data_IF_247197443368
#
_entry.id   IF_247197443368
#
_cell.length_a   1.000
_cell.length_b   1.000
_cell.length_c   1.000
_cell.angle_alpha   90.00
_cell.angle_beta   90.00
_cell.angle_gamma   90.00
#
_symmetry.space_group_name_H-M   'P 1'
#
loop_
_entity.id
_entity.type
_entity.pdbx_description
1 polymer ?
#
# COMPACT_ATOMS: atom_id res chain seq x y z
N UNK A 1 21.60 -2.45 17.55
CA UNK A 1 20.67 -3.69 17.77
C UNK A 1 21.12 -4.74 16.54
N UNK A 2 21.35 -5.92 17.06
CA UNK A 2 20.66 -6.71 15.65
C UNK A 2 19.13 -6.97 15.19
N UNK A 3 18.65 -6.72 14.08
CA UNK A 3 17.41 -6.61 13.57
C UNK A 3 17.06 -7.54 12.39
N UNK A 4 16.20 -8.70 12.62
CA UNK A 4 15.62 -8.93 11.28
C UNK A 4 14.24 -8.37 11.00
N UNK A 5 14.29 -8.34 9.72
CA UNK A 5 13.30 -7.29 8.59
C UNK A 5 12.87 -8.78 7.89
N UNK A 6 11.42 -9.17 8.01
CA UNK A 6 10.82 -10.26 7.34
C UNK A 6 9.53 -9.61 6.60
N UNK A 7 9.70 -9.97 5.05
CA UNK A 7 8.23 -9.88 4.36
C UNK A 7 8.12 -10.98 3.85
N UNK A 8 6.83 -11.72 3.35
CA UNK A 8 6.82 -12.65 2.69
C UNK A 8 6.06 -12.16 1.46
N UNK A 9 6.62 -11.00 0.90
CA UNK A 9 5.93 -10.46 -0.35
C UNK A 9 7.29 -9.97 -1.25
N UNK A 10 7.26 -9.55 -2.87
CA UNK A 10 8.68 -9.22 -2.69
C UNK A 10 8.73 -7.92 -2.71
N UNK A 11 10.03 -7.40 -1.87
CA UNK A 11 10.25 -6.32 -1.86
C UNK A 11 11.19 -5.28 -2.53
N UNK A 12 11.98 -6.04 -3.22
CA UNK A 12 13.18 -5.82 -4.06
C UNK A 12 12.89 -6.01 -5.76
N UNK A 13 13.35 -5.62 -6.49
CA UNK A 13 12.67 -3.92 -6.98
C UNK A 13 11.54 -3.41 -6.15
N UNK A 14 11.24 -2.22 -5.69
CA UNK A 14 9.72 -2.00 -5.14
C UNK A 14 8.63 -2.23 -6.27
N UNK A 15 7.82 -2.99 -5.63
CA UNK A 15 6.38 -3.29 -6.64
C UNK A 15 5.59 -2.83 -6.15
N UNK A 16 5.43 -2.16 -5.13
CA UNK A 16 4.02 -1.25 -4.86
C UNK A 16 3.56 -2.40 -3.60
N UNK A 17 2.37 -1.61 -2.82
CA UNK A 17 2.39 -2.15 -1.50
C UNK A 17 2.56 -1.49 -0.49
N UNK A 18 3.03 -2.73 0.33
CA UNK A 18 4.19 -2.48 1.34
C UNK A 18 5.42 -2.22 0.99
N UNK A 19 5.59 -2.91 0.15
CA UNK A 19 7.54 -2.42 -0.11
C UNK A 19 8.06 -1.54 -0.03
N UNK A 20 7.26 -0.19 -0.09
CA UNK A 20 7.91 1.41 -0.28
C UNK A 20 8.36 1.79 1.54
N UNK A 21 7.35 0.95 2.32
CA UNK A 21 6.81 1.07 3.60
C UNK A 21 8.19 0.41 4.74
N UNK A 22 8.30 -0.90 4.12
CA UNK A 22 9.40 -1.73 4.80
C UNK A 22 10.84 -1.00 4.05
N UNK A 23 10.89 -0.77 2.91
CA UNK A 23 12.31 -0.20 2.28
C UNK A 23 12.62 0.80 3.24
N UNK A 24 11.78 2.02 3.45
CA UNK A 24 12.27 3.29 3.70
C UNK A 24 12.56 2.52 6.17
N UNK A 25 11.49 1.91 6.42
CA UNK A 25 12.15 1.25 7.88
C UNK A 25 13.48 0.77 7.75
N UNK A 26 13.82 -0.57 6.76
CA UNK A 26 14.97 -0.90 7.07
C UNK A 26 16.34 -0.04 6.70
N UNK A 27 15.86 0.68 5.88
CA UNK A 27 16.82 2.17 5.71
C UNK A 27 17.24 3.12 6.55
N UNK A 28 15.68 3.59 7.23
CA UNK A 28 15.96 4.06 8.88
C UNK A 28 16.47 2.99 10.04
N UNK A 29 16.62 2.16 10.03
CA UNK A 29 17.46 1.12 10.72
C UNK A 29 18.94 1.05 10.58
N UNK A 30 19.01 0.86 9.58
CA UNK A 30 20.52 0.98 8.65
C UNK A 30 21.05 2.07 9.03
N UNK A 31 20.69 3.22 8.59
CA UNK A 31 20.98 4.66 8.95
C UNK A 31 21.48 4.89 10.05
N UNK A 32 20.44 4.43 11.28
CA UNK A 32 20.84 4.67 12.58
C UNK A 32 21.79 3.89 13.31
N UNK A 33 22.69 3.05 12.67
CA UNK A 33 23.94 2.47 12.81
C UNK A 33 23.47 1.06 13.43
N UNK A 34 22.04 0.21 13.02
CA UNK A 34 21.76 -0.99 13.10
C UNK A 34 22.31 -1.90 12.60
N UNK A 35 22.45 -3.26 12.71
CA UNK A 35 22.81 -4.26 11.93
C UNK A 35 21.48 -5.11 11.77
N UNK A 36 21.33 -5.24 10.31
CA UNK A 36 20.40 -5.32 9.73
C UNK A 36 19.97 -6.61 8.61
N UNK A 37 19.64 -7.18 9.21
CA UNK A 37 19.13 -8.77 8.41
C UNK A 37 17.83 -8.87 7.16
N UNK A 38 17.88 -8.77 6.54
CA UNK A 38 16.49 -8.71 5.75
C UNK A 38 16.05 -10.08 5.20
N UNK A 39 14.82 -10.34 5.40
CA UNK A 39 14.62 -12.03 4.62
C UNK A 39 13.25 -11.66 3.75
N UNK A 40 13.47 -11.69 2.72
CA UNK A 40 12.40 -11.28 1.69
C UNK A 40 12.30 -11.93 0.39
N UNK A 41 11.38 -11.72 -0.30
CA UNK A 41 11.23 -11.74 -2.24
C UNK A 41 11.97 -10.80 -2.55
N UNK A 42 13.35 -10.91 -2.97
CA UNK A 42 14.82 -10.44 -3.67
C UNK A 42 14.42 -10.82 -4.91
N UNK A 43 14.39 -9.76 -5.99
CA UNK A 43 14.11 -10.49 -7.64
C UNK A 43 15.70 -9.93 -8.17
N UNK A 44 16.41 -8.97 -7.81
CA UNK A 44 17.80 -8.72 -8.13
C UNK A 44 18.89 -9.11 -7.15
N UNK A 45 19.83 -8.97 -7.71
CA UNK A 45 21.49 -9.41 -7.03
C UNK A 45 21.00 -9.07 -5.43
N UNK A 46 21.86 -9.88 -4.61
CA UNK A 46 21.96 -9.23 -3.06
C UNK A 46 22.55 -8.12 -3.23
N UNK A 47 23.89 -7.92 -3.93
CA UNK A 47 24.78 -6.58 -3.90
C UNK A 47 23.77 -5.87 -4.18
N UNK A 48 23.37 -5.35 -5.16
CA UNK A 48 22.49 -4.41 -5.76
C UNK A 48 21.27 -3.98 -4.38
N UNK A 49 20.64 -5.36 -3.90
CA UNK A 49 19.22 -5.18 -2.75
C UNK A 49 20.42 -4.57 -1.36
N UNK A 50 21.46 -5.10 -0.98
CA UNK A 50 22.08 -4.41 0.02
C UNK A 50 22.52 -2.79 -0.12
N UNK A 51 22.91 -2.62 -1.18
CA UNK A 51 23.00 -1.03 -0.96
C UNK A 51 22.27 -0.15 -1.38
N UNK A 52 21.22 -0.44 -1.96
CA UNK A 52 19.63 -0.17 -1.62
C UNK A 52 18.93 -0.03 -0.20
N UNK A 53 19.22 -0.87 0.48
CA UNK A 53 18.67 -1.33 1.40
C UNK A 53 19.31 -0.67 2.95
N UNK A 54 20.30 -0.76 2.66
CA UNK A 54 21.39 -0.46 3.63
C UNK A 54 21.91 -1.70 4.91
N UNK A 55 21.49 -2.91 4.24
CA UNK A 55 21.35 -4.25 5.00
C UNK A 55 22.60 -4.48 5.14
N UNK A 56 22.99 -5.36 5.89
CA UNK A 56 23.83 -6.03 5.95
C UNK A 56 23.92 -8.03 5.88
N UNK A 57 22.65 -8.09 5.48
CA UNK A 57 22.52 -9.66 5.18
C UNK A 57 21.35 -9.54 4.59
N UNK A 58 21.36 -10.76 3.28
CA UNK A 58 19.97 -11.10 2.84
C UNK A 58 19.51 -12.27 3.16
N UNK A 59 18.27 -12.93 3.29
CA UNK A 59 17.79 -13.97 2.93
C UNK A 59 16.99 -14.63 2.50
N UNK A 60 16.92 -14.84 1.12
CA UNK A 60 16.04 -14.61 -0.15
C UNK A 60 14.86 -15.92 0.22
N UNK A 61 13.63 -15.82 0.68
CA UNK A 61 12.43 -16.29 0.32
C UNK A 61 11.30 -16.37 -0.77
N UNK A 62 10.81 -17.40 -0.80
CA UNK A 62 9.85 -17.45 -1.63
C UNK A 62 9.23 -16.88 -1.63
N UNK A 63 8.60 -15.88 -2.31
CA UNK A 63 7.61 -15.20 -2.83
C UNK A 63 6.57 -14.94 -3.81
N UNK A 64 5.33 -15.25 -3.60
CA UNK A 64 4.32 -15.08 -4.84
C UNK A 64 4.23 -14.00 -4.87
N UNK A 65 4.42 -13.59 -5.80
CA UNK A 65 3.59 -11.66 -6.38
C UNK A 65 2.23 -12.06 -6.22
N UNK A 66 1.79 -11.37 -5.17
CA UNK A 66 0.22 -11.01 -4.93
C UNK A 66 -0.51 -11.96 -4.69
N UNK A 67 -1.68 -12.33 -3.97
CA UNK A 67 -2.08 -13.13 -3.94
C UNK A 67 -3.46 -13.34 -4.88
N UNK A 68 -2.99 -14.00 -5.65
CA UNK A 68 -3.88 -14.55 -6.78
C UNK A 68 -4.18 -15.80 -6.57
N UNK A 69 -5.92 -15.93 -6.17
CA UNK A 69 -6.28 -16.95 -5.84
C UNK A 69 -5.83 -18.31 -6.65
N UNK A 70 -5.32 -18.19 -8.04
CA UNK A 70 -4.52 -19.30 -8.58
C UNK A 70 -3.32 -19.48 -8.03
N UNK A 71 -2.68 -18.79 -7.90
CA UNK A 71 -1.24 -18.64 -7.25
C UNK A 71 -0.91 -19.09 -5.69
N UNK A 72 -2.51 -19.21 -5.36
CA UNK A 72 -2.66 -19.60 -3.56
C UNK A 72 -2.20 -21.28 -3.38
N UNK A 73 -1.99 -22.05 -4.13
CA UNK A 73 -1.49 -23.38 -3.97
C UNK A 73 -0.01 -22.94 -3.73
N UNK A 74 0.73 -22.07 -4.71
CA UNK A 74 2.01 -22.18 -4.92
C UNK A 74 2.70 -21.34 -3.27
N UNK A 75 2.13 -20.53 -2.64
CA UNK A 75 2.02 -19.83 -1.79
C UNK A 75 2.49 -20.91 -0.38
N UNK A 76 0.81 -21.49 -0.64
CA UNK A 76 0.93 -22.94 0.59
C UNK A 76 2.09 -24.10 0.93
N UNK A 77 2.59 -24.13 -0.58
CA UNK A 77 3.60 -24.86 -0.95
C UNK A 77 5.50 -23.54 0.08
N UNK A 78 5.19 -23.20 -0.38
CA UNK A 78 6.34 -22.21 -0.67
C UNK A 78 6.54 -21.50 1.33
N UNK A 79 5.51 -22.08 2.37
CA UNK A 79 5.37 -21.46 3.54
C UNK A 79 5.67 -22.33 4.16
N UNK A 80 6.21 -23.42 4.27
CA UNK A 80 6.66 -24.26 5.23
C UNK A 80 8.04 -24.18 5.02
N UNK A 81 8.97 -23.84 3.85
CA UNK A 81 9.96 -23.75 3.31
C UNK A 81 10.49 -22.56 3.90
N UNK A 82 9.65 -21.34 3.55
CA UNK A 82 9.52 -19.98 4.32
C UNK A 82 9.98 -19.89 5.64
N UNK A 83 8.86 -20.77 6.42
CA UNK A 83 8.96 -20.88 7.85
C UNK A 83 10.47 -21.51 8.46
N UNK A 84 11.11 -22.69 7.72
CA UNK A 84 12.11 -23.03 8.10
C UNK A 84 13.31 -21.86 7.92
N UNK A 85 13.54 -21.69 6.81
CA UNK A 85 14.52 -20.38 6.00
C UNK A 85 14.82 -19.15 7.64
N UNK A 86 13.36 -19.17 7.88
CA UNK A 86 13.22 -17.93 9.00
C UNK A 86 13.57 -18.33 10.42
N UNK A 87 13.30 -19.75 10.63
CA UNK A 87 14.04 -20.15 11.88
C UNK A 87 15.35 -20.39 11.91
N UNK A 88 15.96 -20.99 10.68
CA UNK A 88 17.17 -20.58 10.64
C UNK A 88 18.35 -19.33 10.64
N UNK A 89 17.34 -18.84 10.12
CA UNK A 89 17.92 -17.22 10.04
C UNK A 89 17.99 -16.58 11.22
N UNK A 90 17.39 -17.05 12.52
CA UNK A 90 17.12 -16.48 13.75
C UNK A 90 17.58 -16.73 14.48
N UNK A 91 18.19 -18.45 14.66
CA UNK A 91 19.13 -19.33 15.00
C UNK A 91 20.68 -18.48 14.40
N UNK A 92 20.72 -18.48 13.46
CA UNK A 92 21.97 -17.99 12.97
C UNK A 92 22.59 -16.37 13.51
N UNK A 93 21.71 -15.65 12.96
CA UNK A 93 21.84 -14.00 12.93
C UNK A 93 21.32 -13.79 14.56
N UNK A 94 20.60 -14.46 15.43
CA UNK A 94 20.39 -13.96 16.74
C UNK A 94 20.03 -12.75 17.24
N UNK A 95 19.06 -12.01 16.49
CA UNK A 95 17.75 -10.73 16.32
C UNK A 95 17.96 -10.51 17.94
N UNK A 96 18.23 -9.33 17.82
CA UNK A 96 17.44 -8.62 19.20
C UNK A 96 16.16 -8.13 19.17
N UNK A 97 15.73 -7.86 17.65
CA UNK A 97 14.51 -7.64 17.66
C UNK A 97 14.02 -8.07 16.09
N UNK A 98 12.96 -8.87 16.13
CA UNK A 98 12.30 -9.03 14.52
C UNK A 98 10.83 -7.88 14.70
N UNK A 99 11.35 -7.39 13.09
CA UNK A 99 10.26 -6.52 12.13
C UNK A 99 9.03 -7.61 10.98
N UNK A 100 8.10 -8.67 11.71
CA UNK A 100 7.75 -8.87 10.69
C UNK A 100 6.81 -8.33 9.63
N UNK A 101 6.35 -8.09 8.63
CA UNK A 101 5.81 -7.39 7.71
C UNK A 101 4.23 -8.07 7.17
N UNK A 102 2.92 -7.89 8.30
CA UNK A 102 1.55 -8.34 8.28
C UNK A 102 2.12 -9.67 8.93
N UNK A 103 0.72 -10.47 9.15
CA UNK A 103 0.31 -11.30 10.00
C UNK A 103 1.16 -13.09 9.28
N UNK A 104 1.47 -12.81 8.09
CA UNK A 104 1.82 -14.32 7.84
C UNK A 104 3.19 -13.96 8.07
N UNK A 105 4.13 -13.53 7.68
CA UNK A 105 5.68 -13.02 8.37
C UNK A 105 6.18 -12.99 9.93
N UNK A 106 4.80 -12.14 10.73
CA UNK A 106 4.81 -12.01 12.01
C UNK A 106 4.42 -13.69 12.57
N UNK A 107 3.29 -14.49 12.09
CA UNK A 107 3.60 -16.03 12.76
C UNK A 107 4.85 -16.78 12.34
N UNK A 108 5.71 -16.21 11.32
CA UNK A 108 6.88 -17.22 10.91
C UNK A 108 7.98 -16.70 11.77
N UNK A 109 7.81 -15.26 12.47
CA UNK A 109 8.58 -14.90 13.83
C UNK A 109 8.48 -15.18 14.82
N UNK A 110 7.15 -15.26 15.32
CA UNK A 110 7.52 -15.96 16.33
C UNK A 110 7.76 -17.50 16.63
N UNK A 111 7.68 -18.26 15.46
CA UNK A 111 7.96 -19.51 15.81
C UNK A 111 9.35 -19.41 15.66
N UNK A 112 9.80 -18.74 14.64
CA UNK A 112 11.48 -18.59 14.26
C UNK A 112 12.36 -17.98 16.10
N UNK A 113 11.46 -16.90 17.01
CA UNK A 113 11.52 -16.68 18.08
C UNK A 113 11.53 -18.16 18.86
N UNK A 114 10.19 -18.54 19.12
CA UNK A 114 10.30 -19.69 19.69
C UNK A 114 11.05 -21.02 20.07
N UNK A 115 11.82 -21.22 18.58
CA UNK A 115 12.53 -22.44 18.28
C UNK A 115 14.02 -21.85 17.88
N UNK A 116 14.20 -20.85 17.66
CA UNK A 116 15.48 -20.45 17.98
C UNK A 116 16.36 -20.45 19.35
N UNK A 117 16.06 -20.87 20.23
CA UNK A 117 16.56 -20.90 21.64
C UNK A 117 17.06 -19.10 22.11
N UNK A 118 16.87 -17.79 21.30
CA UNK A 118 16.62 -16.39 21.39
C UNK A 118 15.51 -16.07 21.61
N UNK A 119 15.48 -15.26 22.50
CA UNK A 119 14.31 -14.05 23.12
C UNK A 119 14.25 -12.62 22.24
N UNK A 120 14.24 -13.23 21.16
CA UNK A 120 14.04 -11.32 20.29
C UNK A 120 12.55 -10.66 21.00
N UNK A 121 12.20 -9.57 20.76
CA UNK A 121 11.54 -8.58 20.77
C UNK A 121 10.98 -9.04 19.24
N UNK A 122 9.18 -9.12 19.41
CA UNK A 122 8.36 -9.27 18.07
C UNK A 122 7.67 -8.21 18.25
N UNK A 123 7.96 -7.25 17.12
CA UNK A 123 7.25 -5.59 16.90
C UNK A 123 6.62 -6.19 15.50
N UNK A 124 5.43 -6.46 15.05
CA UNK A 124 4.87 -7.08 14.02
C UNK A 124 4.62 -5.52 13.58
N UNK A 125 4.42 -4.99 12.11
CA UNK A 125 4.26 -3.82 11.47
C UNK A 125 2.97 -4.67 10.28
N UNK A 126 2.23 -4.48 11.01
CA UNK A 126 0.54 -4.64 10.64
C UNK A 126 0.00 -3.56 9.71
N UNK A 127 -0.19 -3.51 7.93
CA UNK A 127 -0.75 -2.58 7.28
C UNK A 127 -2.27 -3.48 6.44
N UNK A 128 -2.00 -4.55 6.89
CA UNK A 128 -3.49 -5.61 6.52
C UNK A 128 -3.75 -6.61 6.92
N UNK A 129 -5.21 -7.39 7.16
CA UNK A 129 -5.96 -8.03 7.31
C UNK A 129 -6.06 -9.07 6.31
N UNK A 130 -4.80 -10.59 5.90
CA UNK A 130 -4.89 -10.81 4.46
C UNK A 130 -6.00 -11.40 4.71
N UNK A 131 -6.54 -12.43 5.53
CA UNK A 131 -7.59 -13.00 5.26
C UNK A 131 -8.75 -13.24 5.47
N UNK A 132 -9.24 -11.74 5.57
CA UNK A 132 -10.98 -11.01 5.14
C UNK A 132 -10.87 -10.98 3.82
N UNK A 133 -9.95 -10.12 3.50
CA UNK A 133 -10.09 -10.08 1.66
C UNK A 133 -10.81 -11.53 0.98
N UNK A 134 -10.50 -13.19 1.42
CA UNK A 134 -10.23 -14.27 1.24
C UNK A 134 -12.22 -14.50 1.01
N UNK A 135 -12.83 -13.71 2.18
CA UNK A 135 -14.17 -13.83 1.90
C UNK A 135 -15.03 -13.43 1.09
N UNK A 136 -14.19 -12.93 0.16
CA UNK A 136 -15.23 -11.86 -1.13
C UNK A 136 -14.24 -12.71 -2.28
N UNK A 137 -13.90 -13.95 -2.56
CA UNK A 137 -13.28 -14.34 -3.11
C UNK A 137 -13.65 -16.03 -3.05
N UNK A 138 -14.42 -16.46 -2.22
CA UNK A 138 -14.66 -18.15 -1.87
C UNK A 138 -16.01 -18.70 -1.40
N UNK A 139 -16.79 -19.16 -2.23
CA UNK A 139 -17.68 -20.20 -1.86
C UNK A 139 -17.57 -21.21 -2.24
N UNK A 140 -17.07 -22.43 -0.92
CA UNK A 140 -17.00 -23.86 -0.50
C UNK A 140 -15.48 -24.47 -0.53
N UNK A 141 -15.41 -25.62 -0.30
CA UNK A 141 -14.69 -26.21 -0.45
C UNK A 141 -12.99 -26.02 0.33
N UNK A 142 -11.83 -26.60 -0.36
CA UNK A 142 -10.46 -26.86 0.25
C UNK A 142 -10.54 -25.11 0.98
N UNK A 143 -10.46 -24.31 -0.14
CA UNK A 143 -10.03 -22.91 -0.28
C UNK A 143 -10.92 -22.50 1.80
N UNK A 144 -11.76 -23.17 2.01
CA UNK A 144 -12.79 -22.40 3.04
C UNK A 144 -11.67 -23.55 4.55
N UNK A 145 -10.59 -24.01 4.04
CA UNK A 145 -10.21 -24.50 5.43
C UNK A 145 -8.78 -23.98 5.33
N UNK A 146 -8.18 -23.62 3.79
CA UNK A 146 -7.08 -22.78 3.73
C UNK A 146 -7.43 -21.36 4.76
N UNK A 147 -8.35 -20.56 4.52
CA UNK A 147 -9.18 -19.40 5.18
C UNK A 147 -9.37 -19.98 6.89
N UNK A 148 -9.94 -20.95 7.22
CA UNK A 148 -9.74 -20.81 8.42
C UNK A 148 -8.57 -21.59 9.48
N UNK A 149 -7.74 -21.47 8.14
CA UNK A 149 -6.08 -21.91 9.16
C UNK A 149 -5.95 -20.51 8.83
N UNK A 150 -5.98 -20.03 7.76
CA UNK A 150 -5.04 -18.63 7.76
C UNK A 150 -5.83 -17.20 8.80
N UNK A 151 -6.65 -17.58 9.20
CA UNK A 151 -7.61 -16.77 10.46
C UNK A 151 -6.96 -17.13 11.39
N UNK A 152 -6.72 -18.33 11.92
CA UNK A 152 -6.24 -19.03 13.06
C UNK A 152 -4.54 -18.31 13.01
N UNK A 153 -3.63 -18.65 11.68
CA UNK A 153 -1.92 -18.02 12.07
C UNK A 153 -2.31 -16.77 12.54
N UNK A 154 -3.17 -15.84 11.91
CA UNK A 154 -3.33 -14.37 11.87
C UNK A 154 -3.66 -13.77 13.23
N UNK A 155 -4.82 -14.83 13.74
CA UNK A 155 -4.61 -14.49 15.15
C UNK A 155 -3.50 -14.36 16.04
N UNK A 156 -3.05 -16.03 15.63
CA UNK A 156 -2.35 -16.21 16.53
C UNK A 156 -0.86 -15.25 16.51
N UNK A 157 -0.29 -14.60 15.33
CA UNK A 157 0.28 -13.76 15.23
C UNK A 157 -0.60 -12.22 15.84
N UNK A 158 -1.15 -11.74 15.78
CA UNK A 158 -1.73 -10.39 16.46
C UNK A 158 -1.54 -10.57 17.68
N UNK A 159 -2.10 -12.00 18.70
CA UNK A 159 -1.81 -11.61 19.81
C UNK A 159 -0.72 -12.24 20.13
N UNK A 160 0.22 -12.88 19.55
CA UNK A 160 1.56 -13.06 19.97
C UNK A 160 2.89 -12.29 19.68
N UNK A 161 2.30 -11.20 19.11
CA UNK A 161 3.37 -10.03 18.99
C UNK A 161 3.06 -9.52 20.12
N UNK A 162 4.49 -9.39 20.92
CA UNK A 162 5.15 -7.97 21.90
C UNK A 162 4.36 -7.10 21.64
N UNK A 163 4.54 -6.55 20.38
CA UNK A 163 3.88 -4.98 20.02
C UNK A 163 3.73 -5.21 18.52
N UNK A 164 2.76 -4.37 18.42
CA UNK A 164 1.75 -4.03 17.05
C UNK A 164 2.07 -2.58 16.65
N UNK A 165 2.53 -1.91 15.24
CA UNK A 165 2.39 -0.78 14.48
C UNK A 165 2.05 -0.75 13.28
N UNK A 166 0.76 -0.47 13.44
CA UNK A 166 -0.14 -0.44 12.21
C UNK A 166 -0.54 1.41 11.45
N UNK A 167 -1.20 1.22 10.62
CA UNK A 167 -1.03 2.53 9.94
C UNK A 167 -1.92 3.24 10.31
N UNK A 168 -3.64 2.65 11.19
CA UNK A 168 -4.27 3.59 10.95
C UNK A 168 -4.82 3.47 12.34
N UNK A 169 -6.09 4.68 12.76
CA UNK A 169 -6.90 4.04 14.37
C UNK A 169 -8.32 3.22 13.67
N UNK A 170 -7.96 3.08 12.65
CA UNK A 170 -9.06 2.43 11.90
C UNK A 170 -8.86 0.65 11.81
N UNK A 171 -8.04 0.78 11.69
CA UNK A 171 -6.96 -0.28 11.69
C UNK A 171 -6.83 -0.75 12.91
N UNK A 172 -5.96 -0.39 13.59
CA UNK A 172 -6.27 -0.62 15.36
C UNK A 172 -7.55 -1.09 15.76
N UNK A 173 -8.48 -0.84 15.36
CA UNK A 173 -9.77 -0.90 15.94
C UNK A 173 -10.27 -2.32 15.50
N UNK A 174 -9.64 -2.68 13.84
CA UNK A 174 -9.72 -4.09 13.60
C UNK A 174 -9.19 -4.95 14.01
N UNK A 175 -7.70 -4.54 14.63
CA UNK A 175 -6.58 -5.02 15.15
C UNK A 175 -7.27 -5.87 16.52
N UNK A 176 -7.90 -5.02 17.37
CA UNK A 176 -8.50 -5.28 18.69
C UNK A 176 -9.71 -6.29 18.94
N UNK A 177 -10.25 -6.80 17.68
CA UNK A 177 -11.33 -7.92 17.62
C UNK A 177 -10.91 -9.34 17.56
N UNK A 178 -9.45 -9.14 17.39
CA UNK A 178 -8.31 -10.71 17.64
C UNK A 178 -8.35 -11.38 18.64
N UNK A 179 -8.41 -9.60 20.04
CA UNK A 179 -8.50 -10.05 21.15
C UNK A 179 -7.34 -10.28 21.52
N UNK A 180 -6.24 -8.54 21.51
CA UNK A 180 -4.84 -8.57 21.57
C UNK A 180 -5.40 -7.34 22.45
N UNK A 181 -4.78 -6.78 23.12
CA UNK A 181 -4.45 -5.66 23.79
C UNK A 181 -3.89 -4.03 23.49
N UNK A 182 -4.74 -3.15 23.80
CA UNK A 182 -4.57 -2.00 22.83
C UNK A 182 -3.56 -1.09 23.27
N UNK A 183 -2.76 -1.58 24.48
CA UNK A 183 -1.74 -1.31 25.01
C UNK A 183 -0.31 -1.65 24.29
N UNK A 184 -0.36 -2.73 23.19
CA UNK A 184 0.61 -3.43 22.70
C UNK A 184 0.32 -2.30 21.22
N UNK A 185 -0.81 -1.94 20.85
CA UNK A 185 -0.68 -1.08 19.17
C UNK A 185 -0.74 0.11 19.39
N UNK A 186 0.57 0.91 18.64
CA UNK A 186 0.60 1.71 18.15
C UNK A 186 0.88 2.13 16.54
N UNK A 187 -0.38 3.51 16.10
CA UNK A 187 -0.02 3.79 15.27
C UNK A 187 0.90 4.50 14.51
N UNK A 188 1.60 4.38 13.38
CA UNK A 188 2.38 4.93 12.36
C UNK A 188 2.00 4.78 10.79
N UNK A 189 1.22 5.89 10.45
CA UNK A 189 0.72 6.07 9.38
C UNK A 189 1.69 5.61 7.92
N UNK A 190 0.85 5.46 6.94
CA UNK A 190 2.13 5.58 5.58
C UNK A 190 2.14 6.82 5.10
N UNK A 191 3.47 7.25 4.22
CA UNK A 191 4.14 8.03 4.20
C UNK A 191 4.26 8.72 1.91
N UNK A 192 5.14 9.13 2.18
CA UNK A 192 5.67 9.71 0.57
C UNK A 192 7.25 9.78 0.24
N UNK A 193 7.99 9.52 -0.13
CA UNK A 193 9.59 9.87 -0.37
C UNK A 193 9.21 11.27 -1.15
N UNK A 194 9.30 12.03 -0.71
CA UNK A 194 9.48 14.12 -1.44
C UNK A 194 10.76 14.32 -1.96
N UNK A 195 11.15 13.09 -2.46
CA UNK A 195 12.94 12.71 -2.55
C UNK A 195 12.10 12.06 -4.60
N UNK A 196 11.35 11.89 -4.40
CA UNK A 196 10.65 10.65 -5.56
C UNK A 196 10.28 11.24 -5.95
N UNK A 197 8.83 11.84 -5.16
CA UNK A 197 7.21 12.24 -5.52
C UNK A 197 7.20 13.61 -5.33
N UNK A 198 7.44 14.44 -6.28
CA UNK A 198 7.05 16.03 -6.52
C UNK A 198 6.53 16.52 -7.58
N UNK A 199 5.74 17.90 -7.39
CA UNK A 199 5.42 18.57 -9.05
C UNK A 199 6.07 18.89 -10.02
N UNK A 200 6.07 17.90 -11.11
CA UNK A 200 6.97 18.38 -12.26
C UNK A 200 6.48 19.09 -13.51
N UNK A 201 7.13 20.01 -13.92
CA UNK A 201 6.61 20.36 -15.45
C UNK A 201 5.95 19.23 -16.34
N UNK A 202 5.42 19.09 -16.95
CA UNK A 202 5.04 17.93 -17.66
C UNK A 202 3.95 18.11 -18.47
N UNK A 203 4.14 19.11 -19.48
CA UNK A 203 3.23 19.35 -20.25
C UNK A 203 3.34 18.61 -21.89
N UNK A 204 4.30 18.46 -21.72
CA UNK A 204 4.97 17.44 -22.59
C UNK A 204 3.99 16.14 -22.83
N UNK A 205 3.74 15.07 -21.83
CA UNK A 205 3.16 14.44 -21.16
C UNK A 205 1.48 14.38 -21.18
N UNK A 206 1.30 15.47 -21.04
CA UNK A 206 -0.70 16.10 -21.70
C UNK A 206 -0.68 15.98 -22.88
N UNK A 207 0.24 16.82 -23.93
CA UNK A 207 0.03 17.06 -25.15
C UNK A 207 0.33 15.77 -25.97
N UNK A 208 0.65 14.80 -25.37
CA UNK A 208 0.74 13.28 -26.09
C UNK A 208 -0.35 12.73 -26.08
N UNK A 209 -0.72 12.71 -24.40
CA UNK A 209 -1.82 11.43 -23.99
C UNK A 209 -3.01 12.13 -23.83
N UNK A 210 -3.02 13.42 -23.83
CA UNK A 210 -4.30 14.15 -23.45
C UNK A 210 -4.76 15.64 -24.35
N UNK A 211 -4.15 14.95 -25.55
CA UNK A 211 -4.76 15.75 -26.64
C UNK A 211 -5.87 16.55 -26.71
N UNK A 212 -6.36 17.97 -26.40
CA UNK A 212 -7.81 18.66 -26.67
C UNK A 212 -8.41 18.22 -25.63
N UNK A 213 -7.73 17.41 -24.04
CA UNK A 213 -8.32 17.50 -23.02
C UNK A 213 -8.40 18.50 -22.01
N UNK A 214 -8.94 18.98 -21.13
CA UNK A 214 -8.89 19.86 -20.13
C UNK A 214 -8.77 19.74 -19.19
N UNK A 215 -8.83 18.94 -18.63
CA UNK A 215 -8.58 17.54 -17.14
C UNK A 215 -8.92 16.54 -17.22
N UNK A 216 -7.69 16.22 -16.25
CA UNK A 216 -7.02 14.59 -16.60
C UNK A 216 -7.35 14.32 -15.14
N UNK A 217 -8.16 13.06 -14.97
CA UNK A 217 -7.94 12.45 -13.95
C UNK A 217 -6.70 11.36 -13.74
N UNK A 218 -6.56 10.85 -12.55
CA UNK A 218 -5.08 9.83 -12.40
C UNK A 218 -5.98 9.07 -11.52
N UNK A 219 -6.05 7.82 -12.07
CA UNK A 219 -5.67 6.44 -11.08
C UNK A 219 -4.25 5.72 -11.11
N UNK A 220 -3.49 5.55 -10.13
CA UNK A 220 -2.33 4.90 -10.00
C UNK A 220 -2.06 3.78 -9.21
N UNK A 221 -1.30 3.09 -9.68
CA UNK A 221 -1.41 1.99 -8.33
C UNK A 221 -1.08 0.60 -9.10
N UNK A 222 -0.77 -0.33 -8.20
CA UNK A 222 -1.34 -1.85 -8.53
C UNK A 222 -2.77 -2.34 -8.79
N UNK A 223 -3.69 -1.77 -9.76
CA UNK A 223 -4.85 -2.06 -10.45
C UNK A 223 -5.38 -3.64 -10.07
N UNK A 224 -5.93 -3.78 -9.44
CA UNK A 224 -6.40 -5.38 -8.77
C UNK A 224 -8.01 -5.60 -8.56
N UNK A 225 -8.77 -6.03 -8.90
CA UNK A 225 -10.00 -6.74 -8.79
C UNK A 225 -10.57 -5.76 -7.36
N UNK A 226 -9.58 -6.29 -6.33
CA UNK A 226 -10.12 -6.04 -4.76
C UNK A 226 -10.47 -4.55 -4.68
N UNK A 227 -9.72 -3.42 -5.48
CA UNK A 227 -9.95 -1.88 -5.39
C UNK A 227 -11.29 -1.63 -6.01
N UNK A 228 -12.25 -2.15 -6.51
CA UNK A 228 -13.44 -1.99 -7.19
C UNK A 228 -13.00 -1.50 -8.94
N UNK A 229 -11.62 -1.04 -9.42
CA UNK A 229 -11.86 -0.28 -10.34
C UNK A 229 -13.32 -0.38 -11.62
N UNK A 230 -13.73 -1.31 -11.77
CA UNK A 230 -15.01 -1.16 -12.29
C UNK A 230 -15.93 0.47 -12.56
N UNK A 231 -15.60 0.64 -11.07
CA UNK A 231 -16.47 2.30 -10.70
C UNK A 231 -15.97 3.10 -11.43
N UNK A 232 -14.60 3.29 -11.78
CA UNK A 232 -13.75 4.07 -12.93
C UNK A 232 -14.67 4.50 -14.22
N UNK A 233 -14.90 2.87 -14.92
CA UNK A 233 -15.93 3.27 -15.88
C UNK A 233 -16.95 3.69 -15.79
N UNK A 234 -17.78 3.03 -15.20
CA UNK A 234 -19.21 3.51 -14.93
C UNK A 234 -19.42 5.17 -14.60
N UNK A 235 -18.36 5.58 -14.00
CA UNK A 235 -17.89 6.83 -13.41
C UNK A 235 -17.57 7.65 -14.82
N UNK A 236 -16.69 7.29 -15.53
CA UNK A 236 -16.94 7.95 -17.22
C UNK A 236 -17.64 7.67 -17.95
N UNK A 237 -18.54 6.78 -17.83
CA UNK A 237 -19.92 6.93 -19.13
C UNK A 237 -20.67 8.31 -18.98
N UNK A 238 -20.69 8.65 -16.96
CA UNK A 238 -21.40 9.54 -17.14
C UNK A 238 -20.66 10.57 -17.16
N UNK A 239 -19.18 10.82 -16.94
CA UNK A 239 -18.75 12.01 -17.18
C UNK A 239 -18.51 12.72 -18.34
N UNK A 240 -17.62 11.52 -18.91
CA UNK A 240 -17.57 11.81 -20.40
C UNK A 240 -18.72 12.19 -21.33
N UNK A 241 -20.10 12.54 -21.04
CA UNK A 241 -21.44 12.66 -21.91
C UNK A 241 -21.23 13.87 -21.62
N UNK A 242 -21.06 14.24 -20.33
CA UNK A 242 -21.25 15.81 -19.83
C UNK A 242 -20.64 16.38 -20.06
N UNK A 243 -18.92 16.07 -19.83
CA UNK A 243 -17.44 16.66 -19.92
C UNK A 243 -16.58 16.35 -20.99
N UNK A 244 -16.81 15.84 -22.61
CA UNK A 244 -15.61 15.11 -23.20
C UNK A 244 -14.77 15.34 -23.33
N UNK A 245 -14.30 16.84 -22.58
CA UNK A 245 -13.17 17.27 -22.32
C UNK A 245 -12.54 16.52 -21.54
N UNK A 246 -12.75 15.58 -20.45
CA UNK A 246 -11.62 14.92 -19.63
C UNK A 246 -11.40 13.50 -19.91
N UNK A 247 -9.97 13.59 -19.47
CA UNK A 247 -9.19 12.31 -19.47
C UNK A 247 -9.05 11.25 -18.18
N UNK A 248 -9.07 9.85 -18.62
CA UNK A 248 -8.59 8.78 -17.43
C UNK A 248 -7.39 8.41 -17.40
N UNK A 249 -6.29 8.71 -16.79
CA UNK A 249 -4.96 8.38 -16.67
C UNK A 249 -4.86 7.08 -16.10
N UNK A 250 -5.16 5.64 -16.44
CA UNK A 250 -4.36 4.45 -15.49
C UNK A 250 -3.20 4.37 -15.23
N UNK A 251 -2.18 4.80 -14.04
CA UNK A 251 -1.08 4.95 -14.04
C UNK A 251 -0.66 3.46 -13.31
N UNK A 252 -0.19 2.69 -14.30
CA UNK A 252 0.36 1.14 -13.60
C UNK A 252 -0.47 -0.20 -14.31
N UNK A 253 -0.07 -1.40 -13.39
CA UNK A 253 -0.55 -2.45 -13.63
C UNK A 253 -1.43 -3.19 -12.62
N UNK A 254 -1.74 -4.47 -13.23
CA UNK A 254 -2.33 -5.19 -12.18
C UNK A 254 -3.13 -5.92 -12.87
N UNK A 255 -3.87 -7.22 -12.20
CA UNK A 255 -4.77 -8.36 -12.96
C UNK A 255 -6.51 -7.64 -13.27
N UNK A 256 -6.34 -6.45 -12.85
CA UNK A 256 -7.43 -6.37 -13.27
C UNK A 256 -7.74 -5.35 -14.49
N UNK A 257 -6.04 -4.99 -15.52
CA UNK A 257 -6.21 -3.79 -16.20
C UNK A 257 -6.70 -5.13 -17.79
N UNK A 258 -6.87 -6.20 -18.08
CA UNK A 258 -7.44 -6.73 -19.11
C UNK A 258 -8.94 -6.73 -19.27
N UNK A 259 -9.70 -6.85 -17.94
CA UNK A 259 -11.24 -6.52 -18.40
C UNK A 259 -11.37 -4.56 -17.99
N UNK A 260 -10.58 -3.98 -17.23
CA UNK A 260 -10.86 -2.95 -17.43
C UNK A 260 -11.01 -1.96 -18.80
N UNK A 261 -9.63 -2.45 -19.49
CA UNK A 261 -9.54 -2.23 -21.10
C UNK A 261 -11.09 -2.79 -21.49
N UNK A 262 -10.86 -3.58 -21.52
CA UNK A 262 -11.51 -4.57 -22.34
C UNK A 262 -14.06 -3.41 -22.08
N UNK A 263 -14.26 -3.40 -20.41
CA UNK A 263 -14.99 -2.56 -20.76
C UNK A 263 -15.12 -1.38 -20.91
N UNK A 264 -13.87 -0.33 -21.09
CA UNK A 264 -14.00 0.59 -22.20
C UNK A 264 -13.96 0.95 -23.33
N UNK A 265 -13.47 -0.08 -23.78
CA UNK A 265 -13.57 -0.43 -25.16
C UNK A 265 -15.70 -0.66 -25.77
N UNK A 266 -15.98 -1.61 -24.61
CA UNK A 266 -17.33 -2.03 -24.77
C UNK A 266 -18.23 -0.24 -24.65
N UNK A 267 -17.76 0.29 -23.52
CA UNK A 267 -18.00 1.53 -23.51
C UNK A 267 -18.07 2.83 -24.30
N UNK A 268 -17.30 2.37 -25.45
CA UNK A 268 -16.98 3.39 -27.02
C UNK A 268 -15.83 4.82 -25.81
N UNK A 269 -15.21 4.49 -24.69
CA UNK A 269 -14.01 5.52 -24.23
C UNK A 269 -12.63 5.53 -24.26
N UNK A 270 -12.79 4.70 -25.37
CA UNK A 270 -10.75 4.32 -25.80
C UNK A 270 -10.23 5.73 -25.73
N UNK A 271 -10.57 7.07 -26.37
CA UNK A 271 -10.44 8.55 -26.37
C UNK A 271 -10.17 9.01 -25.58
N UNK A 272 -11.09 8.48 -24.32
CA UNK A 272 -10.94 9.25 -22.50
C UNK A 272 -9.78 8.56 -21.95
N UNK A 273 -9.38 7.21 -21.80
CA UNK A 273 -8.59 6.31 -21.02
C UNK A 273 -7.25 6.35 -22.17
N UNK A 274 -6.41 6.04 -20.96
CA UNK A 274 -5.14 5.92 -21.15
C UNK A 274 -4.08 5.30 -20.79
N UNK A 275 -3.64 4.19 -21.02
CA UNK A 275 -2.88 3.11 -19.70
C UNK A 275 -1.25 2.99 -19.96
N UNK A 276 -0.92 3.71 -19.27
CA UNK A 276 0.39 3.52 -18.92
C UNK A 276 1.11 2.46 -19.09
N UNK A 277 0.70 1.63 -18.88
CA UNK A 277 1.38 0.36 -18.50
C UNK A 277 2.67 0.36 -16.98
N UNK A 278 3.54 -0.85 -16.48
CA UNK A 278 4.45 -0.56 -15.55
C UNK A 278 5.14 0.79 -15.70
N UNK A 279 5.70 1.49 -14.60
CA UNK A 279 6.44 2.72 -14.74
C UNK A 279 7.06 2.38 -13.59
N UNK A 280 7.99 3.38 -13.35
CA UNK A 280 9.36 3.68 -12.07
C UNK A 280 8.94 4.51 -11.44
N UNK A 281 9.02 4.60 -10.08
CA UNK A 281 7.93 5.71 -8.93
C UNK A 281 8.28 6.94 -9.63
N UNK A 282 10.02 7.55 -10.29
CA UNK A 282 9.86 8.61 -10.91
C UNK A 282 9.02 8.82 -12.06
N UNK A 283 9.20 8.13 -13.06
CA UNK A 283 7.92 8.23 -13.88
C UNK A 283 6.65 8.33 -13.41
N UNK A 284 6.08 8.06 -12.53
CA UNK A 284 4.89 7.45 -11.91
C UNK A 284 4.39 9.22 -11.44
N UNK A 285 5.52 9.78 -10.89
CA UNK A 285 5.38 11.26 -10.08
C UNK A 285 5.44 12.47 -11.23
N UNK A 286 6.39 11.94 -12.18
CA UNK A 286 6.22 13.21 -13.36
C UNK A 286 4.75 12.70 -14.44
N UNK A 287 4.51 11.34 -14.68
CA UNK A 287 2.40 11.18 -14.63
C UNK A 287 1.69 12.35 -14.10
N UNK A 288 1.65 11.97 -12.68
CA UNK A 288 0.87 12.22 -11.56
C UNK A 288 1.02 13.87 -11.87
N UNK A 289 2.00 14.66 -11.73
CA UNK A 289 2.23 16.11 -12.13
C UNK A 289 1.40 16.47 -13.38
N UNK A 290 1.75 15.79 -14.01
CA UNK A 290 0.34 15.97 -15.63
C UNK A 290 -0.92 15.97 -15.30
N UNK A 291 -1.94 15.30 -14.13
CA UNK A 291 -2.78 15.17 -13.92
C UNK A 291 -3.45 16.88 -13.11
N UNK A 292 -4.54 16.43 -13.03
CA UNK A 292 -5.69 17.79 -12.34
C UNK A 292 -6.25 16.95 -10.89
N UNK A 293 -6.51 15.75 -10.75
CA UNK A 293 -7.02 14.89 -9.58
C UNK A 293 -6.64 13.79 -9.71
N UNK A 294 -6.02 13.32 -8.35
CA UNK A 294 -5.76 11.92 -7.84
C UNK A 294 -7.07 11.12 -7.64
N UNK A 295 -7.13 9.68 -8.31
CA UNK A 295 -8.85 9.41 -8.11
C UNK A 295 -8.68 7.93 -6.74
N UNK A 296 -8.67 7.89 -5.67
CA UNK A 296 -8.79 6.86 -4.79
C UNK A 296 -10.04 5.48 -4.67
N UNK A 297 -9.81 4.82 -4.96
CA UNK A 297 -11.08 3.86 -5.96
C UNK A 297 -11.16 2.55 -4.78
N UNK A 298 -12.05 2.80 -3.72
CA UNK A 298 -12.06 1.44 -2.54
C UNK A 298 -13.41 1.19 -2.45
N UNK A 299 -13.60 -0.48 -2.55
CA UNK A 299 -14.88 -1.03 -1.93
C UNK A 299 -15.30 -0.56 -0.27
N UNK A 300 -16.43 -0.79 0.28
CA UNK A 300 -16.60 -0.32 1.90
C UNK A 300 -16.51 -1.93 2.29
N UNK A 301 -15.52 -2.28 2.31
CA UNK A 301 -15.67 -3.80 2.99
C UNK A 301 -14.21 -3.86 4.19
N UNK A 302 -14.10 -4.41 5.20
CA UNK A 302 -13.44 -4.70 6.75
C UNK A 302 -12.05 -4.05 6.41
N UNK A 303 -11.25 -4.94 5.23
CA UNK A 303 -9.84 -4.27 5.33
C UNK A 303 -9.86 -3.05 4.57
N UNK A 304 -11.01 -2.72 3.94
CA UNK A 304 -10.24 -1.17 3.02
C UNK A 304 -10.87 -0.36 4.02
N UNK A 305 -11.72 -0.38 5.20
CA UNK A 305 -11.94 0.76 6.03
C UNK A 305 -10.56 1.18 7.26
N UNK A 306 -10.08 -0.02 7.39
CA UNK A 306 -8.70 -0.10 8.02
C UNK A 306 -7.85 0.63 7.42
N UNK A 307 -7.57 0.50 6.03
CA UNK A 307 -6.41 0.88 5.04
C UNK A 307 -6.02 2.20 4.97
N UNK A 308 -5.15 3.10 4.79
CA UNK A 308 -4.21 4.06 4.21
C UNK A 308 -3.81 3.48 2.66
N UNK A 309 -3.96 4.54 1.77
CA UNK A 309 -3.44 3.88 0.62
C UNK A 309 -2.22 4.63 0.86
N UNK A 310 -1.04 5.09 -0.67
CA UNK A 310 -0.13 5.46 -0.79
C UNK A 310 -0.40 6.27 -1.57
N UNK A 311 -1.61 6.13 -2.69
CA UNK A 311 -2.06 6.88 -3.17
C UNK A 311 -2.11 8.48 -2.93
N UNK A 312 -2.73 8.88 -1.76
CA UNK A 312 -3.26 10.07 -1.30
C UNK A 312 -2.54 10.93 -0.84
N UNK A 313 -0.86 10.10 -0.91
CA UNK A 313 0.04 11.02 -0.10
C UNK A 313 0.92 11.55 -1.45
N UNK A 314 1.17 10.11 -2.80
CA UNK A 314 1.83 10.42 -3.61
C UNK A 314 1.36 12.12 -4.50
N UNK A 315 -0.43 11.86 -4.46
CA UNK A 315 -1.13 12.73 -5.30
C UNK A 315 -0.72 14.07 -4.56
N UNK A 316 -1.19 14.09 -3.29
CA UNK A 316 -0.80 15.68 -2.21
C UNK A 316 1.14 15.97 -3.27
N UNK A 317 2.02 14.90 -3.05
CA UNK A 317 3.20 16.05 -2.96
C UNK A 317 3.57 15.78 -4.58
N UNK A 318 2.52 15.51 -5.64
CA UNK A 318 2.34 15.72 -6.68
C UNK A 318 1.72 17.26 -7.21
N UNK A 319 0.97 17.54 -6.13
CA UNK A 319 0.08 18.49 -6.29
C UNK A 319 -1.28 18.69 -6.91
N UNK A 320 -1.99 17.31 -6.76
CA UNK A 320 -3.39 17.13 -7.36
C UNK A 320 -3.86 17.01 -5.93
N UNK A 321 -5.31 17.28 -6.47
CA UNK A 321 -6.62 17.29 -5.22
C UNK A 321 -6.78 15.76 -5.40
N UNK A 322 -7.59 15.12 -4.42
CA UNK A 322 -7.70 14.40 -4.01
C UNK A 322 -9.17 13.73 -4.08
N UNK A 323 -9.61 12.81 -4.78
CA UNK A 323 -11.28 12.42 -4.66
C UNK A 323 -11.00 11.13 -3.82
N UNK A 324 -12.21 10.69 -2.56
CA UNK A 324 -11.50 9.12 -2.29
C UNK A 324 -12.89 8.90 -1.36
N UNK A 325 -13.14 7.49 -1.63
CA UNK A 325 -14.47 7.39 -0.46
C UNK A 325 -14.24 7.81 0.46
N UNK A 326 -15.23 7.69 1.46
CA UNK A 326 -16.01 7.98 3.05
C UNK A 326 -15.51 6.91 3.56
N UNK A 327 -14.04 6.24 3.96
CA UNK A 327 -14.01 5.02 4.78
C UNK A 327 -13.28 5.63 5.86
N UNK A 328 -13.28 5.37 7.29
CA UNK A 328 -12.87 5.31 8.47
C UNK A 328 -11.28 6.13 8.61
N UNK A 329 -10.29 4.91 7.53
CA UNK A 329 -9.15 5.12 8.22
C UNK A 329 -8.79 6.19 6.78
N UNK A 330 -9.33 6.54 5.68
CA UNK A 330 -9.24 7.54 4.79
C UNK A 330 -9.24 9.41 5.90
N UNK A 331 -10.64 9.23 6.81
CA UNK A 331 -11.32 10.47 6.95
C UNK A 331 -10.21 10.92 8.55
N UNK A 332 -9.15 9.72 8.69
CA UNK A 332 -7.89 10.23 9.55
C UNK A 332 -7.19 10.99 9.04
N UNK A 333 -6.78 11.41 7.33
CA UNK A 333 -5.52 11.90 6.72
C UNK A 333 -6.59 12.81 5.98
N UNK A 334 -7.46 12.43 5.39
CA UNK A 334 -7.78 13.22 4.18
C UNK A 334 -8.82 14.17 5.29
N UNK A 335 -9.18 15.94 4.85
CA UNK A 335 -9.67 16.42 5.55
C UNK A 335 -10.62 16.90 4.24
N UNK A 336 -11.92 16.47 4.63
CA UNK A 336 -13.14 16.92 3.50
C UNK A 336 -13.43 18.78 3.21
N UNK A 337 -13.30 18.41 1.89
CA UNK A 337 -13.31 20.18 1.18
C UNK A 337 -11.77 21.29 1.45
N UNK A 338 -10.70 20.34 1.99
CA UNK A 338 -9.56 21.05 2.21
C UNK A 338 -8.81 20.20 1.23
N UNK A 339 -8.32 18.96 1.96
CA UNK A 339 -7.23 18.68 1.43
C UNK A 339 -7.53 17.13 0.07
N UNK A 340 -9.03 17.65 0.43
CA UNK A 340 -9.64 16.27 -0.76
C UNK A 340 -11.26 16.42 -0.60
N UNK A 341 -11.95 15.71 -1.31
CA UNK A 341 -13.19 15.04 -1.14
C UNK A 341 -13.41 14.16 -1.21
N UNK A 342 -14.69 14.06 -0.11
CA UNK A 342 -15.30 12.53 0.16
C UNK A 342 -16.65 11.57 -0.95
N UNK A 343 -16.78 10.94 -1.96
CA UNK A 343 -17.98 10.33 -1.93
C UNK A 343 -18.10 9.12 -1.03
N UNK A 344 -19.89 8.80 -1.54
CA UNK A 344 -20.09 7.63 -0.61
C UNK A 344 -19.19 6.10 -1.48
N UNK A 345 -18.67 5.46 -0.90
CA UNK A 345 -18.34 4.02 -1.46
C UNK A 345 -18.98 3.12 -2.70
N UNK A 346 -18.97 2.95 -3.58
CA UNK A 346 -19.66 2.34 -4.48
C UNK A 346 -20.80 3.28 -5.23
N UNK A 347 -20.95 4.83 -4.86
CA UNK A 347 -21.77 5.61 -5.33
C UNK A 347 -21.15 6.19 -6.62
N UNK A 348 -21.46 5.62 -8.08
CA UNK A 348 -21.22 6.45 -8.56
C UNK A 348 -21.51 7.91 -9.21
N UNK A 349 -23.01 8.50 -9.02
CA UNK A 349 -23.07 9.78 -9.17
C UNK A 349 -22.26 10.32 -8.32
N UNK A 350 -22.13 9.97 -6.61
CA UNK A 350 -21.30 11.14 -5.97
C UNK A 350 -20.06 10.73 -6.28
N UNK A 351 -19.79 9.85 -6.55
CA UNK A 351 -18.01 10.03 -7.59
C UNK A 351 -18.10 11.02 -8.14
N UNK A 352 -19.35 11.27 -9.65
CA UNK A 352 -19.15 12.05 -9.99
C UNK A 352 -19.46 13.58 -10.16
N UNK A 353 -20.64 13.53 -9.22
CA UNK A 353 -20.71 15.09 -8.82
C UNK A 353 -19.26 15.72 -7.88
N UNK A 354 -18.40 14.63 -7.26
CA UNK A 354 -17.44 15.55 -6.65
C UNK A 354 -16.32 16.05 -7.46
N UNK A 355 -15.89 15.04 -8.46
CA UNK A 355 -15.40 15.13 -9.79
C UNK A 355 -15.43 16.58 -10.66
N UNK A 356 -17.00 16.63 -10.44
CA UNK A 356 -17.38 18.18 -11.37
C UNK A 356 -17.53 18.94 -10.32
N UNK A 357 -17.50 19.50 -9.07
CA UNK A 357 -17.31 20.02 -8.58
C UNK A 357 -15.89 20.22 -8.15
N UNK A 358 -15.31 19.69 -8.49
CA UNK A 358 -13.59 20.07 -8.60
C UNK A 358 -13.20 20.47 -10.29
N UNK A 359 -13.87 20.20 -11.55
CA UNK A 359 -14.14 21.02 -12.62
C UNK A 359 -14.12 21.75 -12.60
N UNK A 360 -15.14 22.23 -12.11
CA UNK A 360 -16.29 23.98 -12.12
C UNK A 360 -15.62 24.65 -11.46
N UNK A 361 -14.81 24.48 -10.57
CA UNK A 361 -13.90 25.15 -9.57
C UNK A 361 -12.39 24.98 -9.53
N UNK A 362 -11.58 25.31 -10.85
CA UNK A 362 -10.10 24.78 -10.80
C UNK A 362 -9.46 25.46 -9.56
N UNK A 363 -9.56 26.41 -9.19
CA UNK A 363 -8.93 27.47 -7.87
C UNK A 363 -8.66 26.90 -6.88
N UNK A 364 -10.11 25.91 -6.30
CA UNK A 364 -10.42 25.03 -5.11
C UNK A 364 -9.83 24.08 -5.71
N UNK A 365 -9.82 23.28 -6.32
CA UNK A 365 -9.38 22.04 -6.62
C UNK A 365 -7.55 22.29 -6.48
N UNK A 366 -6.78 23.50 -7.35
CA UNK A 366 -5.48 23.92 -7.08
C UNK A 366 -5.44 24.05 -5.75
N UNK A 367 -5.66 24.61 -4.98
CA UNK A 367 -5.70 24.91 -3.57
C UNK A 367 -5.53 23.77 -2.22
N UNK A 368 -6.65 23.26 -3.08
CA UNK A 368 -6.76 21.49 -2.30
C UNK A 368 -5.79 20.80 -2.27
N UNK A 369 -5.33 21.05 -3.48
CA UNK A 369 -3.54 19.69 -3.75
C UNK A 369 -2.50 21.25 -3.49
N UNK A 370 -2.52 22.17 -2.90
CA UNK A 370 -1.62 22.59 -2.43
C UNK A 370 -1.43 22.50 -0.82
N UNK A 371 -2.40 22.26 -0.16
CA UNK A 371 -2.48 22.13 1.18
C UNK A 371 -2.83 20.78 1.33
N UNK A 372 -2.93 19.75 0.50
CA UNK A 372 -2.40 18.08 0.73
C UNK A 372 -1.02 18.32 0.69
N UNK A 373 -0.17 18.89 -0.05
CA UNK A 373 1.28 19.06 0.02
C UNK A 373 2.00 19.77 0.94
N UNK A 374 0.94 20.51 1.26
CA UNK A 374 1.84 21.32 2.89
C UNK A 374 1.51 20.78 3.91
N UNK A 375 0.52 19.10 4.14
CA UNK A 375 0.17 18.20 4.95
C UNK A 375 1.33 17.14 4.90
N UNK A 376 1.99 16.85 3.68
CA UNK A 376 2.89 15.92 3.24
C UNK A 376 3.99 15.98 4.12
N UNK A 377 4.49 17.49 3.45
CA UNK A 377 5.73 18.20 3.85
C UNK A 377 5.70 17.76 5.65
N UNK A 378 4.44 18.29 6.12
CA UNK A 378 4.29 18.58 7.64
C UNK A 378 4.45 17.38 8.22
N UNK A 379 3.82 16.04 7.98
CA UNK A 379 3.02 14.83 8.48
C UNK A 379 3.37 13.23 8.12
N UNK A 380 3.67 13.68 6.83
CA UNK A 380 3.51 12.08 5.98
C UNK A 380 4.98 12.10 5.56
N UNK A 381 6.00 12.43 5.50
CA UNK A 381 7.30 12.21 5.08
C UNK A 381 7.76 10.96 5.38
N UNK A 382 8.39 9.68 4.46
CA UNK A 382 9.01 9.08 4.79
C UNK A 382 10.27 9.05 6.41
N UNK A 383 11.14 9.93 5.82
CA UNK A 383 12.12 9.99 6.52
C UNK A 383 12.01 9.89 8.13
N UNK A 384 11.17 11.18 8.43
CA UNK A 384 10.56 11.01 9.77
C UNK A 384 9.43 10.38 10.27
N UNK A 385 8.59 9.49 9.46
CA UNK A 385 8.10 8.31 9.52
C UNK A 385 8.65 7.36 10.41
N UNK A 386 9.58 6.63 9.56
CA UNK A 386 10.22 5.65 9.87
C UNK A 386 11.54 6.03 10.89
N UNK A 387 11.86 7.05 11.02
CA UNK A 387 12.59 7.06 12.63
C UNK A 387 11.91 7.17 13.14
N UNK A 388 10.40 7.49 13.37
CA UNK A 388 9.42 7.30 14.23
C UNK A 388 9.53 5.99 14.90
N UNK A 389 8.88 5.15 13.71
CA UNK A 389 9.29 3.22 14.15
C UNK A 389 10.25 2.95 14.63
N UNK A 390 11.51 3.39 13.97
CA UNK A 390 12.75 2.80 15.20
C UNK A 390 13.02 3.08 16.41
N UNK A 391 12.54 4.78 16.84
CA UNK A 391 12.88 5.13 18.12
C UNK A 391 11.56 4.65 18.96
N UNK A 392 10.30 3.93 18.05
CA UNK A 392 9.64 2.99 19.37
C UNK A 392 10.04 1.77 19.82
N UNK A 393 11.01 1.50 18.43
CA UNK A 393 11.31 -0.36 18.82
C UNK A 393 12.47 0.09 19.63
N UNK A 394 13.15 1.01 19.60
CA UNK A 394 14.54 1.05 20.77
C UNK A 394 14.04 1.46 22.03
N UNK A 395 12.57 1.89 22.10
CA UNK A 395 11.61 2.38 23.58
C UNK A 395 11.15 0.79 24.28
N UNK A 396 10.84 -0.07 23.16
CA UNK A 396 10.20 -1.45 23.87
C UNK A 396 11.30 -1.96 24.35
N UNK A 397 12.64 -2.09 23.87
CA UNK A 397 13.73 -2.93 23.72
C UNK A 397 14.18 -2.68 25.24
N UNK A 398 14.40 -1.46 25.35
CA UNK A 398 14.94 -0.74 26.82
C UNK A 398 14.10 -0.82 28.11
#
# INVERSE_FOLDING_TARGET
MKILVTIFEELYPLSGGGSPRISNIIQAFARQGHEVCVAGGIASSDEEAKEYLGCTEIVRLKTVSRLDPHKMKKYLLAHPVNMFRLIRSVRRFKPDLIVPHNTIAGYGALLGAKYSGCKPLVVVNLTDVLFEYLDNYSSGGWLSLVQKFGRKMEAAAIRGADRIITISRAMKEIILEYGTSADKIEVICDGVDLGIFKKYQSDDLRSVHAAGKKTVLIFQGVIDPQDGPELLVSAAEKLCTARPETAFWIIGEGTAIPALKKMVGEAGLNDAFFFSGWLTQAEVSRYMSAGDIGLVILPDIVSARGRVTLKEFEYWACGLSVVAPRLPALEEVIEDGRTGLFYHPGDEDDLVRKIETLIDDPDMSKKMGEEGMKVVEEKYRWDYLADRFVGLCEKYRN
#
